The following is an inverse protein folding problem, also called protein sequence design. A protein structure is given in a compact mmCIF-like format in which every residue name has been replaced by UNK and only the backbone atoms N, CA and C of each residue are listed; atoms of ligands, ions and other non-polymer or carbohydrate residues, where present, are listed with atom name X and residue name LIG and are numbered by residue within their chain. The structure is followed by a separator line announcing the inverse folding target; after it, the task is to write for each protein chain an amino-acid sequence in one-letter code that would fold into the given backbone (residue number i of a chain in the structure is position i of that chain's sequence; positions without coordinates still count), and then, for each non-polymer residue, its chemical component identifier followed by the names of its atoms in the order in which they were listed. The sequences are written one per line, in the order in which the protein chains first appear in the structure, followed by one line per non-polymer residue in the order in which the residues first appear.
data_IF_727601347620
#
_entry.id   IF_727601347620
#
_cell.length_a   1.000
_cell.length_b   1.000
_cell.length_c   1.000
_cell.angle_alpha   90.00
_cell.angle_beta   90.00
_cell.angle_gamma   90.00
#
_symmetry.space_group_name_H-M   'P 1'
#
loop_
_entity.id
_entity.type
_entity.pdbx_description
1 polymer ?
#
# COMPACT_ATOMS: atom_id res chain seq x y z
N UNK A 1 -22.31 11.80 -15.14
CA UNK A 1 -21.08 13.03 -14.20
C UNK A 1 -20.23 12.18 -13.14
N UNK A 2 -20.94 12.02 -11.94
CA UNK A 2 -20.32 11.49 -11.00
C UNK A 2 -19.83 10.23 -10.64
N UNK A 3 -20.06 9.06 -11.02
CA UNK A 3 -19.32 7.86 -10.90
C UNK A 3 -18.15 7.67 -11.25
N UNK A 4 -17.55 9.21 -12.60
CA UNK A 4 -16.43 8.50 -12.94
C UNK A 4 -15.40 9.11 -12.11
N UNK A 5 -15.77 10.63 -11.52
CA UNK A 5 -15.15 11.40 -10.70
C UNK A 5 -14.71 10.72 -9.27
N UNK A 6 -15.93 9.67 -8.69
CA UNK A 6 -15.40 9.18 -7.62
C UNK A 6 -14.82 7.74 -7.85
N UNK A 7 -14.74 7.58 -9.15
CA UNK A 7 -13.98 6.03 -9.42
C UNK A 7 -12.53 6.79 -9.58
N UNK A 8 -12.27 7.88 -10.19
CA UNK A 8 -11.09 8.30 -10.05
C UNK A 8 -10.74 8.58 -8.48
N UNK A 9 -11.54 9.27 -7.80
CA UNK A 9 -11.02 9.89 -6.54
C UNK A 9 -10.36 8.11 -5.77
N UNK A 10 -11.31 7.22 -5.84
CA UNK A 10 -11.49 6.10 -5.30
C UNK A 10 -9.92 5.56 -5.24
N UNK A 11 -9.45 5.00 -6.50
CA UNK A 11 -8.30 4.85 -7.04
C UNK A 11 -7.23 5.77 -6.97
N UNK A 12 -7.30 7.19 -6.55
CA UNK A 12 -6.25 7.70 -6.21
C UNK A 12 -5.52 7.94 -4.95
N UNK A 13 -6.57 7.81 -4.10
CA UNK A 13 -6.61 7.55 -2.85
C UNK A 13 -5.95 6.71 -2.63
N UNK A 14 -6.24 5.00 -2.84
CA UNK A 14 -5.90 3.61 -2.39
C UNK A 14 -4.19 3.85 -2.83
N UNK A 15 -4.44 4.54 -4.30
CA UNK A 15 -2.51 4.35 -4.83
C UNK A 15 -1.51 5.08 -3.81
N UNK A 16 -2.20 5.80 -3.69
CA UNK A 16 -1.27 7.46 -2.82
C UNK A 16 -1.32 6.52 -1.41
N UNK A 17 -2.00 6.33 -1.00
CA UNK A 17 -2.26 5.88 0.65
C UNK A 17 -1.02 4.24 0.58
N UNK A 18 -1.37 3.34 -0.48
CA UNK A 18 -0.26 2.00 -0.49
C UNK A 18 1.35 2.81 -0.88
N UNK A 19 1.66 3.57 -2.04
CA UNK A 19 3.00 4.54 -1.81
C UNK A 19 3.58 4.72 -0.57
N UNK A 20 2.81 5.73 0.35
CA UNK A 20 2.92 6.04 1.62
C UNK A 20 2.78 4.88 2.32
N UNK A 21 2.58 3.88 2.27
CA UNK A 21 2.71 3.21 3.49
C UNK A 21 4.30 2.36 3.10
N UNK A 22 3.54 1.79 1.65
CA UNK A 22 5.53 1.49 1.16
C UNK A 22 6.56 1.97 1.40
N UNK A 23 6.10 3.39 1.39
CA UNK A 23 7.61 4.29 1.27
C UNK A 23 7.88 4.20 3.12
N UNK A 24 7.14 4.02 4.21
CA UNK A 24 7.42 4.09 5.79
C UNK A 24 7.84 2.72 5.99
N UNK A 25 7.08 1.70 5.64
CA UNK A 25 7.87 0.53 6.06
C UNK A 25 8.78 0.26 5.31
N UNK A 26 9.55 0.90 4.49
CA UNK A 26 10.84 0.30 3.90
C UNK A 26 11.70 1.28 4.20
N UNK A 27 11.43 2.93 4.49
CA UNK A 27 12.15 3.74 5.31
C UNK A 27 12.49 3.17 6.53
N UNK A 28 11.43 2.51 7.45
CA UNK A 28 11.99 1.84 8.67
C UNK A 28 12.52 0.42 9.01
N UNK A 29 12.48 -0.32 8.12
CA UNK A 29 13.16 -1.43 7.93
C UNK A 29 14.86 -1.08 7.63
N UNK A 30 14.93 -0.10 6.37
CA UNK A 30 15.96 0.05 5.89
C UNK A 30 16.90 1.50 5.61
N UNK A 31 16.39 2.09 6.39
CA UNK A 31 16.62 4.00 6.70
C UNK A 31 16.06 4.69 5.09
N UNK A 32 16.85 5.45 5.31
CA UNK A 32 16.20 6.92 4.48
C UNK A 32 17.06 6.69 3.18
N UNK A 33 17.89 5.87 2.69
CA UNK A 33 18.36 5.32 1.40
C UNK A 33 17.75 4.08 1.25
N UNK A 34 16.82 3.68 1.54
CA UNK A 34 16.26 2.33 0.94
C UNK A 34 16.26 1.53 -0.55
N UNK A 35 16.02 2.65 -0.94
CA UNK A 35 15.98 2.58 -2.73
C UNK A 35 17.01 1.88 -3.20
N UNK A 36 18.80 2.19 -2.79
CA UNK A 36 19.73 2.26 -3.31
C UNK A 36 20.37 0.92 -2.61
N UNK A 37 20.01 0.16 -1.47
CA UNK A 37 20.75 -0.26 -0.50
C UNK A 37 19.66 -1.24 -0.31
N UNK A 38 18.25 -1.64 -0.75
CA UNK A 38 17.59 -3.00 -0.12
C UNK A 38 18.48 -3.99 -1.35
N UNK A 39 18.06 -4.97 -0.17
CA UNK A 39 18.82 -6.55 -0.53
C UNK A 39 18.30 -7.47 -1.86
N UNK A 40 16.91 -6.89 -2.17
CA UNK A 40 16.53 -7.19 -3.23
C UNK A 40 16.53 -6.16 -4.19
N UNK A 41 17.37 -5.32 -5.17
CA UNK A 41 17.96 -4.22 -5.53
C UNK A 41 17.47 -5.18 -6.83
N UNK A 42 17.91 -6.47 -7.25
CA UNK A 42 18.08 -7.34 -8.47
C UNK A 42 16.41 -7.37 -9.00
N UNK A 43 15.53 -7.50 -7.70
CA UNK A 43 14.59 -7.90 -8.28
C UNK A 43 13.62 -6.39 -8.43
N UNK A 44 13.89 -5.47 -7.79
CA UNK A 44 13.25 -4.03 -7.69
C UNK A 44 12.96 -3.81 -9.44
N UNK A 45 12.02 -3.40 -9.63
CA UNK A 45 11.32 -2.87 -11.26
C UNK A 45 12.20 -2.07 -11.40
N UNK A 46 12.73 -1.78 -12.94
CA UNK A 46 13.25 -1.03 -14.08
C UNK A 46 12.99 0.46 -13.32
N UNK A 47 12.10 0.40 -13.08
CA UNK A 47 11.14 1.84 -12.56
C UNK A 47 11.65 2.37 -11.10
N UNK A 48 12.09 3.82 -10.86
CA UNK A 48 12.12 4.81 -9.74
C UNK A 48 10.50 3.54 -8.90
N UNK A 49 10.58 4.13 -7.79
CA UNK A 49 9.51 3.87 -6.36
C UNK A 49 8.56 5.02 -6.57
N UNK A 50 8.91 6.15 -7.45
CA UNK A 50 7.69 6.96 -7.33
C UNK A 50 6.80 7.01 -8.63
N UNK A 51 7.66 5.85 -9.77
CA UNK A 51 6.85 5.54 -11.01
C UNK A 51 6.64 4.15 -11.15
N UNK A 52 6.16 3.98 -9.94
CA UNK A 52 5.18 2.28 -9.64
C UNK A 52 3.82 2.80 -9.87
N UNK A 53 3.62 2.03 -10.49
CA UNK A 53 1.47 1.81 -11.27
C UNK A 53 1.15 0.94 -9.87
N UNK A 54 0.12 0.96 -9.57
CA UNK A 54 -0.69 0.05 -8.81
C UNK A 54 -0.58 -1.36 -8.52
N UNK A 55 -0.58 -2.00 -9.98
CA UNK A 55 -0.07 -3.00 -10.03
C UNK A 55 0.76 -3.63 -9.52
N UNK A 56 1.83 -2.63 -9.99
CA UNK A 56 3.73 -2.77 -8.99
C UNK A 56 3.43 -2.45 -7.99
N UNK A 57 2.65 -1.69 -7.06
CA UNK A 57 2.48 -1.52 -5.20
C UNK A 57 2.20 -2.99 -5.13
N UNK A 58 0.98 -3.45 -5.61
CA UNK A 58 0.50 -4.81 -4.61
C UNK A 58 1.95 -5.96 -5.31
N UNK A 59 2.53 -5.66 -5.85
CA UNK A 59 3.56 -7.09 -6.32
C UNK A 59 4.73 -6.96 -5.21
N UNK A 60 4.66 -5.49 -4.89
CA UNK A 60 5.66 -5.57 -3.80
C UNK A 60 5.59 -5.88 -2.40
N UNK A 61 4.17 -6.18 -2.08
CA UNK A 61 4.03 -6.78 -1.03
C UNK A 61 3.69 -7.92 -0.83
N UNK A 62 3.99 -8.87 -1.67
CA UNK A 62 4.10 -9.94 -1.96
C UNK A 62 5.93 -10.51 -2.19
N UNK A 63 6.70 -10.16 -1.91
CA UNK A 63 8.29 -9.53 -2.39
C UNK A 63 9.20 -9.19 -1.17
N UNK A 64 8.43 -8.28 -1.01
CA UNK A 64 9.35 -7.28 -0.11
C UNK A 64 9.28 -7.74 1.70
N UNK A 65 9.94 -8.47 2.08
CA UNK A 65 9.55 -9.08 3.68
C UNK A 65 8.91 -7.80 4.61
N UNK A 66 9.08 -6.52 4.62
CA UNK A 66 8.91 -5.63 5.78
C UNK A 66 7.29 -5.40 5.10
N UNK A 67 6.82 -5.49 4.06
CA UNK A 67 5.78 -5.35 3.36
C UNK A 67 4.62 -6.67 3.91
N UNK A 68 5.65 -7.74 3.97
CA UNK A 68 4.46 -9.19 4.23
C UNK A 68 3.93 -8.89 5.40
N UNK A 69 2.10 -9.31 5.97
CA UNK A 69 1.09 -9.25 6.29
C UNK A 69 0.86 -7.65 7.03
N UNK A 70 1.38 -7.12 6.17
CA UNK A 70 0.92 -5.62 6.54
C UNK A 70 -0.97 -5.75 6.17
N UNK A 71 -1.49 -6.46 5.09
CA UNK A 71 -2.87 -6.68 4.65
C UNK A 71 -3.26 -8.32 4.63
N UNK A 72 -3.97 -8.17 4.72
CA UNK A 72 -4.94 -9.83 4.37
C UNK A 72 -5.13 -10.35 3.68
N UNK A 73 -4.48 -11.51 2.91
CA UNK A 73 -4.22 -11.96 1.65
C UNK A 73 -5.65 -11.75 1.36
N UNK A 74 -6.93 -12.07 1.78
CA UNK A 74 -8.28 -11.20 0.76
C UNK A 74 -8.15 -10.19 0.78
N UNK A 75 -7.49 -9.30 1.19
CA UNK A 75 -7.50 -7.44 0.53
C UNK A 75 -6.98 -7.44 -0.75
N UNK A 76 -5.72 -8.14 -0.45
CA UNK A 76 -4.57 -8.12 -1.09
C UNK A 76 -5.00 -8.42 -2.56
N UNK A 77 -6.09 -9.62 -2.59
CA UNK A 77 -6.38 -10.44 -3.95
C UNK A 77 -7.91 -9.59 -4.11
N UNK A 78 -8.21 -8.90 -3.48
CA UNK A 78 -9.55 -7.87 -3.76
C UNK A 78 -8.37 -6.40 -4.61
N UNK A 79 -7.74 -5.99 -4.18
CA UNK A 79 -6.91 -4.81 -4.69
C UNK A 79 -6.55 -5.94 -6.23
N UNK A 80 -6.08 -6.86 -5.95
CA UNK A 80 -5.82 -7.71 -7.56
C UNK A 80 -6.76 -7.17 -8.81
N UNK A 81 -8.12 -7.44 -8.14
CA UNK A 81 -9.43 -7.77 -9.03
C UNK A 81 -9.92 -6.53 -9.13
N UNK A 82 -8.87 -5.12 -9.25
CA UNK A 82 -9.42 -4.17 -9.69
C UNK A 82 -8.68 -3.31 -10.39
N UNK A 83 -7.13 -4.03 -10.44
CA UNK A 83 -6.51 -3.30 -11.74
C UNK A 83 -7.52 -3.24 -13.11
N UNK A 84 -7.82 -4.27 -13.60
CA UNK A 84 -8.71 -4.09 -14.80
C UNK A 84 -9.72 -2.63 -15.14
N UNK A 85 -10.42 -2.58 -13.67
CA UNK A 85 -11.22 -1.01 -13.53
C UNK A 85 -10.19 0.21 -13.55
N UNK A 86 -8.77 -0.07 -12.83
CA UNK A 86 -7.87 1.21 -13.08
C UNK A 86 -7.75 1.32 -14.54
N UNK A 87 -7.18 0.04 -15.43
CA UNK A 87 -6.66 0.64 -16.53
C UNK A 87 -7.84 1.11 -17.75
N UNK A 88 -9.14 0.50 -17.02
CA UNK A 88 -10.19 1.38 -17.85
C UNK A 88 -10.29 2.75 -17.60
N UNK A 89 -9.99 3.01 -16.28
CA UNK A 89 -10.36 4.75 -15.54
C UNK A 89 -9.15 5.55 -16.28
N UNK A 90 -8.30 4.50 -16.51
CA UNK A 90 -6.94 5.43 -16.74
C UNK A 90 -7.00 6.02 -18.58
N UNK A 91 -7.62 4.91 -19.20
CA UNK A 91 -8.07 5.36 -20.47
C UNK A 91 -9.33 5.98 -20.59
N UNK A 92 -9.76 6.96 -19.80
CA UNK A 92 -11.52 7.54 -19.68
C UNK A 92 -12.50 6.60 -20.43
N UNK A 93 -12.32 5.39 -20.21
CA UNK A 93 -12.83 4.42 -20.42
C UNK A 93 -14.30 4.17 -19.62
N UNK A 94 -15.47 4.14 -20.04
CA UNK A 94 -16.80 3.82 -19.06
C UNK A 94 -16.51 2.63 -17.98
N UNK A 95 -16.82 2.77 -16.72
CA UNK A 95 -17.25 1.28 -15.64
C UNK A 95 -18.76 1.18 -15.93
N UNK A 96 -18.85 -0.65 -16.39
CA UNK A 96 -19.91 -1.20 -15.34
C UNK A 96 -20.80 -0.65 -14.45
N UNK A 97 -21.73 -0.75 -13.81
CA UNK A 97 -22.21 -0.77 -12.66
C UNK A 97 -21.29 -1.84 -11.54
N UNK A 98 -21.63 -2.90 -12.13
CA UNK A 98 -20.84 -3.85 -11.74
C UNK A 98 -19.40 -3.81 -11.06
N UNK A 99 -18.52 -3.43 -11.76
CA UNK A 99 -17.51 -2.64 -11.68
C UNK A 99 -16.90 -1.51 -10.73
N UNK A 100 -18.07 -0.28 -10.77
CA UNK A 100 -18.23 0.87 -9.92
C UNK A 100 -18.27 -0.12 -8.40
N UNK A 101 -19.45 -0.92 -8.51
CA UNK A 101 -19.82 -1.38 -7.02
C UNK A 101 -18.36 -2.48 -6.45
N UNK A 102 -17.73 -3.10 -6.90
CA UNK A 102 -16.46 -3.36 -6.85
C UNK A 102 -15.47 -3.07 -6.36
N UNK A 103 -15.26 -1.66 -7.31
CA UNK A 103 -13.97 -0.64 -7.14
C UNK A 103 -14.55 -0.18 -5.34
N UNK A 104 -15.73 0.65 -5.47
CA UNK A 104 -16.36 0.80 -3.97
C UNK A 104 -16.30 0.14 -2.82
N UNK A 105 -16.45 -1.18 -3.21
CA UNK A 105 -16.24 -2.03 -1.89
C UNK A 105 -14.94 -2.40 -1.34
N UNK A 106 -13.96 -2.62 -2.28
CA UNK A 106 -12.72 -2.29 -2.46
C UNK A 106 -12.11 -1.55 -1.66
N UNK A 107 -12.79 0.13 -2.23
CA UNK A 107 -11.93 1.15 -1.37
C UNK A 107 -12.21 1.18 -0.23
N UNK A 108 -14.20 0.34 0.57
CA UNK A 108 -14.41 0.89 1.83
C UNK A 108 -13.67 -0.21 2.91
N UNK A 109 -13.52 -1.66 2.09
CA UNK A 109 -13.03 -2.37 2.74
C UNK A 109 -11.47 -1.95 3.13
N UNK A 110 -10.42 -1.67 2.15
CA UNK A 110 -9.17 -0.99 2.68
C UNK A 110 -9.39 0.13 3.64
N UNK A 111 -10.10 1.09 3.56
CA UNK A 111 -10.12 2.36 4.71
C UNK A 111 -10.29 1.88 5.98
N UNK A 112 -11.47 0.92 5.42
CA UNK A 112 -12.09 0.24 7.44
C UNK A 112 -11.15 -0.46 7.99
N UNK A 113 -9.93 -1.24 7.16
CA UNK A 113 -8.92 -1.98 7.25
C UNK A 113 -7.99 -1.19 8.41
N UNK A 114 -7.52 0.25 7.38
CA UNK A 114 -6.73 0.52 7.99
C UNK A 114 -7.39 1.66 9.35
N UNK A 115 -8.72 2.21 9.41
CA UNK A 115 -8.89 2.43 10.50
C UNK A 115 -8.73 1.91 11.98
N UNK A 116 -9.69 0.53 11.59
CA UNK A 116 -9.04 -0.51 12.06
C UNK A 116 -7.63 -0.80 12.95
N UNK A 117 -6.90 -0.79 12.13
CA UNK A 117 -5.34 -1.22 12.68
C UNK A 117 -4.83 0.06 13.30
N UNK A 118 -4.96 1.32 13.04
CA UNK A 118 -4.94 2.36 13.45
C UNK A 118 -5.00 2.52 14.67
N UNK A 119 -6.30 2.10 15.61
CA UNK A 119 -6.26 1.74 16.94
C UNK A 119 -5.31 0.98 17.77
N UNK A 120 -4.92 -0.07 17.35
CA UNK A 120 -3.91 -0.91 17.74
C UNK A 120 -2.41 -0.09 17.74
N UNK A 121 -2.18 0.64 16.96
CA UNK A 121 -0.57 1.42 17.06
C UNK A 121 -0.30 2.37 18.31
N UNK A 122 -1.19 2.65 18.64
CA UNK A 122 -1.15 3.65 19.91
C UNK A 122 -0.52 3.02 21.37
N UNK A 123 -0.63 1.87 21.46
CA UNK A 123 -0.24 1.04 22.54
C UNK A 123 1.27 0.53 22.58
N UNK A 124 1.72 0.06 21.64
CA UNK A 124 3.31 -0.11 21.47
C UNK A 124 3.88 0.13 20.59
N UNK A 125 3.57 1.44 20.82
CA UNK A 125 4.75 2.40 20.41
C UNK A 125 5.53 3.04 22.06
N UNK A 126 4.98 2.82 22.96
CA UNK A 126 5.29 3.12 24.37
C UNK A 126 6.05 2.14 25.44
N UNK A 127 6.38 1.27 24.93
CA UNK A 127 6.63 -0.09 25.99
C UNK A 127 8.53 -0.59 25.23
N UNK A 128 8.78 0.35 23.99
CA UNK A 128 10.37 0.02 23.48
C UNK A 128 11.63 1.15 24.06
N UNK A 129 11.09 2.13 24.69
CA UNK A 129 11.72 3.21 25.49
C UNK A 129 12.16 3.26 26.95
N UNK A 130 12.54 2.36 27.04
CA UNK A 130 13.35 1.96 28.47
C UNK A 130 13.85 0.73 29.02
N UNK A 131 15.38 0.71 27.99
CA UNK A 131 16.49 -0.24 28.20
C UNK A 131 17.63 0.45 27.66
N UNK A 132 17.59 1.59 27.78
CA UNK A 132 19.08 1.90 27.94
C UNK A 132 19.78 2.04 29.50
N UNK A 133 20.76 1.17 29.49
CA UNK A 133 21.54 1.16 30.49
C UNK A 133 22.58 0.09 30.83
N UNK A 134 23.72 0.20 29.83
CA UNK A 134 25.32 -0.12 30.55
C UNK A 134 26.23 -0.39 29.28
N UNK A 135 27.35 0.52 28.97
CA UNK A 135 28.67 0.20 28.60
C UNK A 135 29.47 -0.69 29.29
N UNK A 136 29.99 -1.94 29.28
CA UNK A 136 31.11 -2.68 30.10
C UNK A 136 32.25 -1.81 29.31
N UNK A 137 33.04 -1.73 29.98
CA UNK A 137 34.46 -1.38 29.70
C UNK A 137 35.26 -2.84 30.00
#
# INVERSE_FOLDING_TARGET
MKIMISAYQYLFEIENTLRSIVKEQMQQAWGPNWENISPLINKRPRRTFHSLHFHDLIAWYRVYPPLDSIFPQKLLTDMVSIIPIRNKIAHCRFLSSSEYKKLESVYYSFFNFLGNNSLDNYDKTANFVLTKDRPKG
#
